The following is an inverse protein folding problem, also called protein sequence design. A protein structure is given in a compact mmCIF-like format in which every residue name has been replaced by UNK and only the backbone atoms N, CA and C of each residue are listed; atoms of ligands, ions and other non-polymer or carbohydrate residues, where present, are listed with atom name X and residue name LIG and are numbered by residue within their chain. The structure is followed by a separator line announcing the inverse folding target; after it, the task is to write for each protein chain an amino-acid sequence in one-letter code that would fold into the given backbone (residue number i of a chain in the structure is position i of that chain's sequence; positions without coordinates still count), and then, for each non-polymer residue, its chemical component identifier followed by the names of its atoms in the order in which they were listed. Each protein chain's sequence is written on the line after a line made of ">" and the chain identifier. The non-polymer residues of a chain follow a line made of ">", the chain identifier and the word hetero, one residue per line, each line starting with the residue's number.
data_IF_327267014689
#
_entry.id   IF_327267014689
#
_cell.length_a   1.000
_cell.length_b   1.000
_cell.length_c   1.000
_cell.angle_alpha   90.00
_cell.angle_beta   90.00
_cell.angle_gamma   90.00
#
_symmetry.space_group_name_H-M   'P 1'
#
loop_
_entity.id
_entity.type
_entity.pdbx_description
1 polymer ?
#
# COMPACT_ATOMS: atom_id res chain seq x y z
N UNK A 1 33.30 8.68 -5.21
CA UNK A 1 32.50 7.78 -6.01
C UNK A 1 32.79 6.50 -5.15
N UNK A 2 30.85 6.86 -4.36
CA UNK A 2 30.73 5.60 -3.56
C UNK A 2 29.32 5.11 -4.54
N UNK A 3 30.53 3.69 -4.65
CA UNK A 3 29.55 2.91 -5.26
C UNK A 3 28.20 1.87 -3.73
N UNK A 4 27.68 2.61 -3.36
CA UNK A 4 26.82 1.49 -2.58
C UNK A 4 25.95 0.56 -3.19
N UNK A 5 26.81 -0.43 -3.01
CA UNK A 5 26.18 -1.68 -2.81
C UNK A 5 24.84 -2.08 -3.37
N UNK A 6 23.77 -1.77 -4.08
CA UNK A 6 22.59 -2.45 -4.38
C UNK A 6 22.69 -3.87 -4.33
N UNK A 7 21.97 -4.56 -3.19
CA UNK A 7 21.31 -5.57 -3.10
C UNK A 7 20.73 -6.07 -4.41
N UNK A 8 20.28 -7.40 -4.42
CA UNK A 8 19.69 -7.56 -6.00
C UNK A 8 18.22 -7.22 -5.87
N UNK A 9 18.04 -6.19 -6.05
CA UNK A 9 16.97 -5.55 -6.22
C UNK A 9 16.19 -6.30 -7.25
N UNK A 10 14.83 -7.00 -6.94
CA UNK A 10 14.24 -7.76 -7.96
C UNK A 10 13.75 -6.67 -8.93
N UNK A 11 13.96 -7.02 -10.05
CA UNK A 11 13.82 -5.98 -11.42
C UNK A 11 12.19 -6.67 -12.16
N UNK A 12 11.31 -5.56 -12.04
CA UNK A 12 9.81 -6.35 -11.71
C UNK A 12 9.60 -5.90 -13.24
N UNK A 13 10.50 -5.46 -14.11
CA UNK A 13 10.74 -5.75 -16.03
C UNK A 13 11.13 -6.78 -15.88
N UNK A 14 11.56 -7.78 -15.75
CA UNK A 14 12.24 -8.88 -15.72
C UNK A 14 12.25 -10.17 -15.52
N UNK A 15 10.52 -9.83 -14.20
CA UNK A 15 9.65 -10.76 -13.98
C UNK A 15 8.91 -11.83 -15.12
N UNK A 16 9.02 -13.03 -14.67
CA UNK A 16 8.06 -13.83 -15.51
C UNK A 16 6.33 -13.26 -15.70
N UNK A 17 5.60 -13.58 -16.28
CA UNK A 17 4.83 -13.08 -17.17
C UNK A 17 3.40 -13.55 -15.91
N UNK A 18 3.74 -14.48 -15.16
CA UNK A 18 2.80 -15.06 -14.71
C UNK A 18 2.74 -13.70 -13.17
N UNK A 19 3.90 -13.34 -12.71
CA UNK A 19 4.13 -12.15 -12.14
C UNK A 19 3.41 -11.01 -12.16
N UNK A 20 3.49 -10.81 -13.71
CA UNK A 20 2.78 -9.81 -14.48
C UNK A 20 1.50 -9.55 -14.44
N UNK A 21 1.20 -10.27 -14.72
CA UNK A 21 -0.44 -11.05 -14.70
C UNK A 21 -1.39 -10.72 -12.87
N UNK A 22 -0.45 -11.35 -12.32
CA UNK A 22 -1.27 -11.21 -10.74
C UNK A 22 -0.65 -9.71 -10.15
N UNK A 23 0.39 -9.00 -10.44
CA UNK A 23 0.44 -7.67 -10.68
C UNK A 23 -1.01 -6.78 -10.80
N UNK A 24 -1.27 -6.92 -12.48
CA UNK A 24 -2.60 -6.05 -12.62
C UNK A 24 -3.83 -7.16 -12.13
N UNK A 25 -4.08 -7.96 -12.19
CA UNK A 25 -5.24 -8.46 -11.11
C UNK A 25 -4.79 -8.10 -9.71
N UNK A 26 -4.21 -7.45 -9.13
CA UNK A 26 -4.15 -6.70 -7.88
C UNK A 26 -4.19 -5.62 -8.01
N UNK A 27 -3.84 -4.65 -8.83
CA UNK A 27 -4.63 -3.45 -8.93
C UNK A 27 -6.00 -3.27 -9.63
N UNK A 28 -6.54 -3.95 -10.26
CA UNK A 28 -7.85 -3.70 -10.42
C UNK A 28 -8.80 -4.00 -9.14
N UNK A 29 -8.15 -4.58 -7.88
CA UNK A 29 -8.67 -4.56 -6.36
C UNK A 29 -8.74 -3.20 -6.39
N UNK A 30 -7.83 -2.47 -6.72
CA UNK A 30 -7.87 -0.69 -5.86
C UNK A 30 -8.87 0.41 -6.98
N UNK A 31 -9.26 -0.52 -8.09
CA UNK A 31 -10.02 0.82 -8.53
C UNK A 31 -11.26 1.38 -8.17
N UNK A 32 -12.83 0.91 -6.85
CA UNK A 32 -13.43 1.28 -6.58
C UNK A 32 -12.53 2.74 -5.73
N UNK A 33 -11.32 2.39 -5.35
CA UNK A 33 -10.51 3.61 -4.38
C UNK A 33 -9.80 4.48 -5.31
N UNK A 34 -9.71 4.54 -6.06
CA UNK A 34 -8.85 4.78 -7.20
C UNK A 34 -9.70 5.52 -8.15
N UNK A 35 -8.71 7.01 -8.88
CA UNK A 35 -9.24 7.58 -9.93
C UNK A 35 -8.29 7.84 -11.00
N UNK A 36 -9.28 8.13 -12.07
CA UNK A 36 -8.51 7.92 -13.18
C UNK A 36 -6.68 8.91 -12.94
N UNK A 37 -7.13 9.75 -12.45
CA UNK A 37 -5.52 10.75 -12.32
C UNK A 37 -4.75 10.25 -11.25
N UNK A 38 -4.87 8.69 -10.40
CA UNK A 38 -4.12 8.10 -9.48
C UNK A 38 -3.17 7.21 -10.17
N UNK A 39 -1.69 7.44 -9.72
CA UNK A 39 -1.01 6.55 -10.46
C UNK A 39 -0.44 5.44 -9.18
N UNK A 40 -0.23 4.54 -10.37
CA UNK A 40 0.13 3.44 -9.28
C UNK A 40 1.40 2.66 -9.39
N UNK A 41 2.40 2.53 -8.56
CA UNK A 41 3.62 1.71 -8.26
C UNK A 41 3.76 0.89 -7.55
N UNK A 42 4.35 -0.43 -8.24
CA UNK A 42 4.38 -1.54 -7.55
C UNK A 42 6.28 -1.70 -7.75
N UNK A 43 7.13 -2.03 -6.26
CA UNK A 43 8.40 -1.78 -6.18
C UNK A 43 8.89 -2.85 -5.44
N UNK A 44 9.85 -3.28 -5.60
CA UNK A 44 10.71 -4.58 -5.31
C UNK A 44 11.56 -3.92 -4.31
N UNK A 45 11.89 -3.98 -2.89
CA UNK A 45 12.58 -3.30 -2.09
C UNK A 45 13.63 -4.26 -1.19
N UNK A 46 15.03 -3.81 -0.94
CA UNK A 46 15.83 -4.66 -0.14
C UNK A 46 15.18 -4.84 1.04
N UNK A 47 14.68 -5.99 1.54
CA UNK A 47 14.44 -6.91 2.63
C UNK A 47 15.48 -6.26 4.02
N UNK A 48 16.76 -6.27 3.47
CA UNK A 48 17.84 -6.08 4.76
C UNK A 48 17.78 -4.46 4.98
N UNK A 49 16.98 -3.58 4.52
CA UNK A 49 16.45 -2.35 4.93
C UNK A 49 16.33 -2.28 5.84
N UNK A 50 14.69 -2.94 6.13
CA UNK A 50 14.35 -3.07 7.04
C UNK A 50 14.85 -2.89 9.18
N UNK A 51 16.46 -4.05 8.90
CA UNK A 51 17.13 -4.01 9.58
C UNK A 51 17.87 -2.38 9.90
N UNK A 52 17.92 -1.67 8.94
CA UNK A 52 18.72 -0.30 9.47
C UNK A 52 17.34 0.84 10.08
N UNK A 53 15.87 0.40 10.19
CA UNK A 53 15.24 0.74 10.70
C UNK A 53 15.48 0.57 12.24
N UNK A 54 15.44 2.02 12.80
CA UNK A 54 14.93 1.68 14.75
C UNK A 54 14.24 1.12 14.96
N UNK A 55 13.07 0.63 14.74
CA UNK A 55 11.92 -0.76 14.90
C UNK A 55 12.49 -1.76 14.13
N UNK A 56 13.63 -2.64 14.21
CA UNK A 56 13.09 -3.95 13.77
C UNK A 56 13.06 -4.64 14.90
N UNK A 57 11.49 -4.85 14.80
CA UNK A 57 10.73 -6.05 16.01
C UNK A 57 11.14 -7.10 15.51
N UNK A 58 10.51 -8.63 15.87
CA UNK A 58 10.40 -9.86 15.49
C UNK A 58 10.79 -10.03 13.93
N UNK A 59 11.55 -9.76 13.74
CA UNK A 59 12.29 -9.82 11.88
C UNK A 59 12.95 -11.12 12.22
N UNK A 60 13.06 -11.82 11.06
CA UNK A 60 13.62 -12.86 11.01
C UNK A 60 14.69 -12.94 10.70
N UNK A 61 15.70 -14.08 11.11
CA UNK A 61 17.51 -14.23 10.78
C UNK A 61 17.80 -13.35 9.45
N UNK A 62 18.69 -12.37 9.94
CA UNK A 62 19.71 -11.64 8.20
C UNK A 62 19.57 -12.74 7.29
N UNK A 63 20.03 -14.15 7.30
CA UNK A 63 20.49 -14.91 6.51
C UNK A 63 18.57 -15.23 6.08
N UNK A 64 17.91 -15.61 5.85
CA UNK A 64 16.35 -15.90 5.95
C UNK A 64 16.09 -14.50 5.48
N UNK A 65 15.54 -13.63 6.31
CA UNK A 65 15.57 -11.87 5.34
C UNK A 65 16.14 -11.58 3.89
N UNK A 66 17.12 -12.33 4.08
CA UNK A 66 18.07 -11.70 2.52
C UNK A 66 17.69 -12.75 1.29
N UNK A 67 16.69 -13.46 1.46
CA UNK A 67 16.15 -14.14 1.06
C UNK A 67 14.44 -14.10 0.71
N UNK A 68 13.85 -13.18 1.13
CA UNK A 68 12.31 -12.94 1.17
C UNK A 68 12.45 -12.00 0.19
N UNK A 69 11.53 -11.66 -0.54
CA UNK A 69 10.60 -10.77 -1.33
C UNK A 69 9.88 -9.63 -0.30
N UNK A 70 10.36 -8.51 -0.31
CA UNK A 70 9.69 -7.10 -0.01
C UNK A 70 9.30 -6.43 -0.60
N UNK A 71 7.96 -6.62 -1.31
CA UNK A 71 7.47 -5.64 -2.55
C UNK A 71 6.14 -4.21 -1.70
N UNK A 72 6.38 -3.50 -2.24
CA UNK A 72 5.80 -1.69 -1.99
C UNK A 72 4.86 -1.63 -3.05
N UNK A 73 3.54 -1.73 -2.75
CA UNK A 73 2.56 -0.76 -3.58
C UNK A 73 2.20 0.66 -2.87
N UNK A 74 2.11 1.43 -3.80
CA UNK A 74 1.92 3.37 -3.71
C UNK A 74 0.99 3.48 -4.39
N UNK A 75 0.04 4.35 -3.88
CA UNK A 75 -1.09 4.77 -5.08
C UNK A 75 -0.12 6.33 -4.63
N UNK A 76 -0.49 7.04 -5.58
CA UNK A 76 -0.08 9.30 -5.17
C UNK A 76 -1.47 9.41 -6.42
N UNK A 77 -1.70 10.45 -5.56
CA UNK A 77 -3.19 11.23 -6.28
C UNK A 77 -2.67 12.37 -5.86
N UNK A 78 -3.00 13.76 -6.45
CA UNK A 78 -3.25 14.81 -6.07
C UNK A 78 -1.92 15.10 -4.82
N UNK A 79 -0.57 15.29 -4.97
CA UNK A 79 0.20 15.39 -4.17
C UNK A 79 -0.10 14.52 -2.43
N UNK A 80 -0.80 13.58 -2.48
CA UNK A 80 -1.20 12.78 -1.75
C UNK A 80 -0.50 10.85 -1.66
N UNK A 81 0.34 10.49 -0.91
CA UNK A 81 1.03 9.52 -1.25
C UNK A 81 0.62 8.43 0.10
N UNK A 82 -0.09 7.06 -0.77
CA UNK A 82 -0.52 6.17 0.40
C UNK A 82 0.20 4.78 0.00
N UNK A 83 0.84 4.41 0.75
CA UNK A 83 1.84 2.99 0.22
C UNK A 83 1.99 1.91 1.53
N UNK A 84 2.08 1.12 1.33
CA UNK A 84 2.23 -0.28 2.30
C UNK A 84 2.68 -1.26 1.89
N UNK A 85 3.56 -1.98 2.15
CA UNK A 85 4.28 -3.06 2.14
C UNK A 85 3.66 -4.54 2.26
N UNK A 86 4.49 -5.78 1.95
CA UNK A 86 4.52 -7.08 2.07
C UNK A 86 6.20 -7.40 2.30
N UNK A 87 6.20 -8.51 3.20
CA UNK A 87 7.36 -9.27 3.19
C UNK A 87 7.01 -10.64 3.49
N UNK A 88 7.45 -11.46 2.44
CA UNK A 88 7.06 -12.91 2.26
C UNK A 88 8.48 -13.60 1.93
N UNK A 89 8.66 -15.01 1.84
CA UNK A 89 9.36 -16.06 1.06
C UNK A 89 8.83 -15.98 -0.36
N UNK A 90 7.93 -15.84 -0.35
CA UNK A 90 6.84 -15.73 -1.80
C UNK A 90 6.63 -14.66 -2.47
N UNK A 91 6.76 -14.36 -3.93
CA UNK A 91 6.42 -13.40 -4.18
C UNK A 91 5.05 -12.43 -4.54
N UNK A 92 4.40 -14.17 -4.55
CA UNK A 92 2.98 -13.83 -4.74
C UNK A 92 2.80 -13.53 -3.62
N UNK A 93 2.94 -14.07 -2.48
CA UNK A 93 2.60 -14.16 -0.81
C UNK A 93 2.63 -12.53 -0.41
N UNK A 94 4.40 -12.21 -0.90
CA UNK A 94 4.17 -10.78 -0.52
C UNK A 94 3.54 -9.57 -1.22
N UNK A 95 3.46 -10.17 -2.57
CA UNK A 95 2.08 -8.87 -2.91
C UNK A 95 0.82 -8.72 -2.33
N UNK A 96 0.31 -10.31 -2.07
CA UNK A 96 -0.97 -10.14 -1.29
C UNK A 96 -0.75 -9.56 -0.10
N UNK A 97 0.13 -9.66 0.92
CA UNK A 97 0.14 -8.77 1.87
C UNK A 97 0.14 -7.68 1.65
N UNK A 98 0.92 -7.18 0.46
CA UNK A 98 1.07 -5.54 0.19
C UNK A 98 -0.07 -5.18 -0.24
N UNK A 99 -0.97 -5.92 -0.77
CA UNK A 99 -2.23 -5.30 -0.82
C UNK A 99 -3.34 -5.53 -0.18
N UNK A 100 -3.17 -6.46 0.98
CA UNK A 100 -4.40 -6.35 2.14
C UNK A 100 -3.66 -5.68 3.00
N UNK A 101 -2.78 -4.54 3.52
CA UNK A 101 -2.21 -3.81 4.35
C UNK A 101 -2.70 -2.55 3.39
N UNK A 102 -2.64 -2.40 2.32
CA UNK A 102 -2.92 -1.13 1.22
C UNK A 102 -4.88 -0.87 1.74
N UNK A 103 -5.49 -1.91 1.13
CA UNK A 103 -7.01 -2.18 0.84
C UNK A 103 -7.16 -2.07 2.42
N UNK A 104 -6.52 -2.39 3.45
CA UNK A 104 -6.96 -2.25 4.76
C UNK A 104 -7.06 -1.10 5.34
N UNK A 105 -6.12 -0.19 4.96
CA UNK A 105 -5.95 1.94 4.80
C UNK A 105 -6.92 2.42 4.49
N UNK A 106 -7.31 2.14 2.77
CA UNK A 106 -7.75 2.52 2.34
C UNK A 106 -9.40 2.31 2.50
N UNK A 107 -10.04 1.32 3.37
CA UNK A 107 -11.33 0.91 3.64
C UNK A 107 -11.23 2.08 4.91
N UNK A 108 -10.40 1.74 5.77
CA UNK A 108 -10.57 2.52 6.74
C UNK A 108 -10.38 4.71 6.98
N UNK A 109 -9.60 4.92 5.79
CA UNK A 109 -9.68 6.20 5.35
C UNK A 109 -11.67 6.08 4.56
N UNK A 110 -12.21 5.27 3.77
CA UNK A 110 -13.25 5.21 3.57
C UNK A 110 -14.12 5.89 4.31
N UNK A 111 -14.13 4.43 5.47
CA UNK A 111 -15.20 4.62 6.44
C UNK A 111 -15.23 5.70 7.33
N UNK A 112 -13.83 6.63 7.56
CA UNK A 112 -14.05 7.68 7.67
C UNK A 112 -14.27 9.10 6.95
N UNK A 113 -14.31 9.03 6.22
CA UNK A 113 -14.72 9.95 5.36
C UNK A 113 -16.37 9.78 5.14
N UNK A 114 -17.02 8.65 5.10
CA UNK A 114 -18.80 8.30 5.31
C UNK A 114 -19.07 8.72 6.48
N UNK A 115 -18.70 8.29 7.51
CA UNK A 115 -19.17 8.64 8.91
C UNK A 115 -19.26 10.32 9.24
N UNK A 116 -18.22 11.16 8.76
CA UNK A 116 -18.17 12.22 8.55
C UNK A 116 -19.48 13.13 7.80
N UNK A 117 -19.64 12.33 6.82
CA UNK A 117 -20.55 12.74 5.69
C UNK A 117 -22.37 12.85 6.42
N UNK A 118 -22.11 11.80 7.04
CA UNK A 118 -23.40 11.35 8.02
C UNK A 118 -23.89 12.26 9.19
N UNK A 119 -22.26 12.66 9.91
CA UNK A 119 -22.52 13.65 10.24
C UNK A 119 -23.11 14.65 10.29
N UNK A 120 -22.37 15.17 9.52
CA UNK A 120 -22.56 17.10 8.90
C UNK A 120 -24.10 16.85 8.19
N UNK A 121 -24.85 15.83 7.48
CA UNK A 121 -25.98 15.96 7.34
C UNK A 121 -27.10 15.73 8.23
N UNK A 122 -26.63 14.64 9.39
CA UNK A 122 -27.45 15.17 11.07
C UNK A 122 -27.56 16.50 11.30
N UNK A 123 -26.20 17.30 11.19
CA UNK A 123 -26.22 18.79 11.73
C UNK A 123 -26.96 19.79 10.54
N UNK A 124 -27.05 19.45 9.61
CA UNK A 124 -27.50 20.46 8.69
C UNK A 124 -29.21 20.36 8.69
N UNK A 125 -29.77 18.84 9.01
CA UNK A 125 -31.08 18.60 9.25
C UNK A 125 -31.53 18.89 10.55
N UNK A 126 -30.79 18.97 11.92
CA UNK A 126 -31.17 19.85 13.18
C UNK A 126 -30.65 21.39 12.75
N UNK A 127 -30.26 21.62 12.03
CA UNK A 127 -30.11 23.56 12.09
C UNK A 127 -31.05 23.91 11.14
N UNK A 128 -31.98 23.17 10.23
CA UNK A 128 -33.03 23.53 9.62
C UNK A 128 -34.40 23.11 10.06
N UNK A 129 -34.20 22.04 10.89
CA UNK A 129 -35.72 21.69 11.69
C UNK A 129 -35.51 23.13 13.22
N UNK A 130 -34.42 23.63 13.19
CA UNK A 130 -34.71 24.55 14.69
C UNK A 130 -35.57 26.28 14.28
N UNK A 131 -35.84 25.96 12.49
CA UNK A 131 -36.09 27.44 12.33
C UNK A 131 -37.94 27.41 11.84
N UNK A 132 -38.45 26.85 12.19
CA UNK A 132 -39.71 26.78 12.43
C UNK A 132 -40.40 27.71 13.61
N UNK A 133 -40.41 28.60 13.73
CA UNK A 133 -41.14 29.39 14.69
C UNK A 133 -41.86 31.08 13.78
#
# INVERSE_FOLDING_TARGET
>A
MEKDALGPQLDLDNVGPEVKSYIYQILSEFEPYTTPETTVAVIAKDPLALRKKEDAGDLPPKAELARMYRISITLHEDGTKLEAEGLDADIFAALRKAKDNLLATLIEIHDKVVDNKERNQQIHSALNSGQLH
#
